data_IF_078867027378
#
_entry.id   IF_078867027378
#
_cell.length_a   1.000
_cell.length_b   1.000
_cell.length_c   1.000
_cell.angle_alpha   90.00
_cell.angle_beta   90.00
_cell.angle_gamma   90.00
#
_symmetry.space_group_name_H-M   'P 1'
#
loop_
_entity.id
_entity.type
_entity.pdbx_description
1 polymer ?
#
# COMPACT_ATOMS: atom_id res chain seq x y z
N UNK A 1 43.87 -5.49 31.93
CA UNK A 1 43.37 -5.16 30.75
C UNK A 1 41.59 -6.01 30.47
N UNK A 2 41.50 -7.61 31.04
CA UNK A 2 40.00 -8.06 29.88
C UNK A 2 39.28 -7.22 31.02
N UNK A 3 39.42 -6.98 32.37
CA UNK A 3 38.13 -6.58 32.92
C UNK A 3 37.60 -4.42 32.85
N UNK A 4 38.63 -4.08 32.10
CA UNK A 4 38.47 -3.17 31.25
C UNK A 4 37.57 -3.09 30.12
N UNK A 5 37.94 -3.98 29.05
CA UNK A 5 37.69 -4.76 27.87
C UNK A 5 36.22 -5.46 28.19
N UNK A 6 36.11 -6.02 29.25
CA UNK A 6 34.53 -6.40 29.71
C UNK A 6 33.91 -5.39 30.17
N UNK A 7 33.80 -4.41 30.67
CA UNK A 7 33.09 -3.61 31.05
C UNK A 7 32.36 -2.89 30.14
N UNK A 8 33.44 -2.47 29.09
CA UNK A 8 32.99 -1.44 27.81
C UNK A 8 32.52 -2.55 27.05
N UNK A 9 32.66 -3.72 26.50
CA UNK A 9 32.11 -4.63 25.52
C UNK A 9 30.02 -4.99 26.35
N UNK A 10 30.40 -4.37 27.53
CA UNK A 10 28.68 -4.61 28.35
C UNK A 10 28.01 -3.26 27.83
N UNK A 11 28.72 -2.62 27.67
CA UNK A 11 27.97 -1.15 27.15
C UNK A 11 27.40 -1.35 25.91
N UNK A 12 28.81 -1.30 24.90
CA UNK A 12 28.73 -1.14 23.84
C UNK A 12 27.25 -2.30 23.44
N UNK A 13 27.36 -3.47 23.31
CA UNK A 13 26.45 -4.56 23.15
C UNK A 13 25.29 -4.48 23.06
N UNK A 14 24.62 -3.21 23.99
CA UNK A 14 23.17 -2.99 24.15
C UNK A 14 22.65 -1.82 23.37
N UNK A 15 23.76 -0.84 23.44
CA UNK A 15 23.74 0.12 22.04
C UNK A 15 23.89 0.00 20.70
N UNK A 16 24.87 -1.13 20.62
CA UNK A 16 24.01 -1.63 19.03
C UNK A 16 23.05 -2.29 19.13
N UNK A 17 22.39 -3.02 19.69
CA UNK A 17 21.28 -3.67 19.89
C UNK A 17 20.26 -2.36 19.97
N UNK A 18 20.18 -1.11 20.28
CA UNK A 18 19.33 -0.07 20.39
C UNK A 18 19.27 0.54 19.10
N UNK A 19 20.61 0.55 18.37
CA UNK A 19 20.78 1.07 17.19
C UNK A 19 20.24 0.36 16.19
N UNK A 20 20.55 -0.90 16.22
CA UNK A 20 19.73 -2.18 15.49
C UNK A 20 18.09 -1.78 15.30
N UNK A 21 17.71 -1.78 16.27
CA UNK A 21 16.40 -2.10 16.39
C UNK A 21 15.50 -0.65 16.40
N UNK A 22 16.34 0.36 16.31
CA UNK A 22 15.54 1.78 15.59
C UNK A 22 16.00 1.76 13.99
N UNK A 23 17.13 1.60 13.83
CA UNK A 23 17.10 0.70 11.96
C UNK A 23 15.97 -0.10 11.46
N UNK A 24 15.92 -1.29 12.11
CA UNK A 24 15.23 -2.15 12.09
C UNK A 24 13.75 -1.61 11.66
N UNK A 25 12.73 -0.65 12.91
CA UNK A 25 11.69 -0.30 12.94
C UNK A 25 11.53 1.32 11.82
N UNK A 26 12.13 1.92 11.52
CA UNK A 26 12.57 2.49 10.18
C UNK A 26 12.00 1.84 8.69
N UNK A 27 12.90 0.57 8.45
CA UNK A 27 12.88 0.16 7.56
C UNK A 27 11.58 -0.44 7.88
N UNK A 28 10.76 -1.17 8.73
CA UNK A 28 9.07 -1.89 8.75
C UNK A 28 8.65 -0.72 8.44
N UNK A 29 8.46 0.41 9.16
CA UNK A 29 7.69 1.57 8.58
C UNK A 29 7.31 1.51 7.43
N UNK A 30 8.79 1.79 6.34
CA UNK A 30 8.82 1.85 4.98
C UNK A 30 8.17 0.80 4.28
N UNK A 31 7.78 -0.22 4.65
CA UNK A 31 7.77 -1.60 4.42
C UNK A 31 6.36 -1.65 4.12
N UNK A 32 5.63 -1.15 5.78
CA UNK A 32 4.12 -1.12 5.99
C UNK A 32 3.75 -0.18 4.44
N UNK A 33 4.46 0.58 4.88
CA UNK A 33 3.38 1.54 3.94
C UNK A 33 3.52 1.67 2.16
N UNK A 34 4.02 0.49 2.13
CA UNK A 34 4.19 0.12 0.65
C UNK A 34 3.33 -0.88 0.43
N UNK A 35 3.38 -1.39 1.44
CA UNK A 35 2.36 -2.98 1.50
C UNK A 35 0.70 -2.08 1.49
N UNK A 36 0.63 -1.22 2.53
CA UNK A 36 -1.33 -0.74 2.53
C UNK A 36 -1.49 -0.26 0.91
N UNK A 37 -0.48 0.69 0.56
CA UNK A 37 -0.63 0.86 -0.91
C UNK A 37 -1.06 0.06 -1.80
N UNK A 38 -0.35 -1.25 -1.95
CA UNK A 38 -0.37 -2.10 -2.76
C UNK A 38 -1.30 -3.04 -2.45
N UNK A 39 -2.10 -3.21 -1.22
CA UNK A 39 -3.42 -3.42 -0.67
C UNK A 39 -4.86 -2.75 -1.08
N UNK A 40 -4.52 -1.50 -0.90
CA UNK A 40 -5.67 -0.31 -1.15
C UNK A 40 -5.91 -0.99 -2.88
N UNK A 41 -4.62 -0.95 -3.50
CA UNK A 41 -4.79 -0.74 -5.63
C UNK A 41 -5.42 -2.32 -5.83
N UNK A 42 -5.17 -3.59 -4.74
CA UNK A 42 -5.64 -4.60 -5.00
C UNK A 42 -7.40 -4.61 -4.68
N UNK A 43 -7.52 -3.55 -3.89
CA UNK A 43 -9.04 -4.11 -3.33
C UNK A 43 -9.73 -2.51 -4.35
N UNK A 44 -9.11 -1.76 -4.72
CA UNK A 44 -9.77 -1.17 -5.69
C UNK A 44 -10.04 -2.07 -7.53
N UNK A 45 -8.92 -2.43 -7.44
CA UNK A 45 -9.32 -3.02 -8.33
C UNK A 45 -10.13 -4.61 -8.57
N UNK A 46 -10.35 -4.92 -7.37
CA UNK A 46 -11.43 -5.82 -7.34
C UNK A 46 -12.54 -5.49 -7.33
N UNK A 47 -12.99 -4.22 -6.73
CA UNK A 47 -14.35 -3.00 -7.13
C UNK A 47 -14.39 -2.85 -8.89
N UNK A 48 -13.30 -2.24 -8.99
CA UNK A 48 -13.41 -2.32 -10.71
C UNK A 48 -14.27 -3.38 -11.54
N UNK A 49 -13.52 -4.80 -11.31
CA UNK A 49 -14.08 -6.26 -11.65
C UNK A 49 -15.51 -6.36 -11.37
N UNK A 50 -15.68 -6.29 -9.91
CA UNK A 50 -17.60 -6.46 -10.02
C UNK A 50 -18.32 -5.28 -10.17
N UNK A 51 -18.15 -4.59 -10.33
CA UNK A 51 -18.89 -3.22 -10.96
C UNK A 51 -18.86 -3.11 -12.50
N UNK A 52 -17.73 -3.62 -13.25
CA UNK A 52 -18.26 -3.96 -14.57
C UNK A 52 -18.66 -5.03 -14.79
N UNK A 53 -18.59 -6.51 -13.93
CA UNK A 53 -19.51 -7.77 -14.45
C UNK A 53 -21.13 -7.01 -13.68
N UNK A 54 -21.15 -6.46 -12.84
CA UNK A 54 -22.54 -5.77 -12.59
C UNK A 54 -22.86 -5.06 -13.28
N UNK A 55 -22.57 -4.03 -14.39
CA UNK A 55 -22.63 -3.00 -15.51
C UNK A 55 -23.21 -4.21 -16.71
N UNK A 56 -22.16 -5.11 -17.02
CA UNK A 56 -21.79 -6.08 -17.93
C UNK A 56 -23.48 -6.59 -18.25
N UNK A 57 -24.18 -6.90 -16.87
CA UNK A 57 -25.17 -7.88 -16.70
C UNK A 57 -26.58 -6.58 -16.70
N UNK A 58 -26.82 -5.09 -16.38
CA UNK A 58 -27.58 -4.19 -16.49
C UNK A 58 -27.52 -3.90 -18.01
N UNK A 59 -27.02 -4.11 -18.75
CA UNK A 59 -26.42 -3.41 -20.34
C UNK A 59 -27.37 -4.69 -20.96
N UNK A 60 -26.75 -6.01 -20.40
CA UNK A 60 -27.50 -7.25 -21.32
C UNK A 60 -29.04 -7.40 -20.57
N UNK A 61 -29.67 -7.02 -19.73
CA UNK A 61 -30.74 -6.75 -19.24
C UNK A 61 -31.26 -5.29 -19.38
N UNK A 62 -30.79 -5.01 -20.56
CA UNK A 62 -31.69 -3.17 -20.87
C UNK A 62 -32.03 -1.90 -20.13
N UNK A 63 -31.18 -2.08 -18.91
CA UNK A 63 -31.08 -1.16 -17.49
C UNK A 63 -29.63 -0.43 -17.87
N UNK A 64 -29.80 0.97 -18.91
CA UNK A 64 -28.50 1.62 -18.56
C UNK A 64 -28.03 1.52 -17.39
N UNK A 65 -26.62 2.14 -17.32
CA UNK A 65 -26.23 2.71 -15.76
C UNK A 65 -25.38 3.23 -16.01
N UNK A 66 -25.62 4.90 -16.74
CA UNK A 66 -24.43 5.89 -16.78
C UNK A 66 -23.31 6.07 -15.85
N UNK A 67 -24.37 6.80 -14.32
CA UNK A 67 -23.95 6.69 -13.60
C UNK A 67 -22.75 5.77 -13.12
N UNK A 68 -22.70 4.43 -13.24
CA UNK A 68 -21.75 3.65 -12.87
C UNK A 68 -20.56 3.28 -13.96
N UNK A 69 -20.90 3.70 -15.03
CA UNK A 69 -19.75 4.16 -15.92
C UNK A 69 -18.98 5.49 -16.16
N UNK A 70 -19.53 6.41 -15.01
CA UNK A 70 -18.90 7.60 -14.92
C UNK A 70 -17.74 7.41 -13.64
N UNK A 71 -18.39 6.39 -12.57
CA UNK A 71 -17.85 6.03 -11.36
C UNK A 71 -16.82 4.75 -11.51
N UNK A 72 -16.89 3.92 -12.46
CA UNK A 72 -15.65 2.96 -13.32
C UNK A 72 -14.99 4.00 -13.78
N UNK A 73 -14.85 4.36 -14.81
CA UNK A 73 -13.79 5.49 -15.23
C UNK A 73 -12.98 6.62 -14.46
N UNK A 74 -13.89 6.98 -13.68
CA UNK A 74 -12.89 7.84 -11.93
C UNK A 74 -11.99 7.22 -11.53
N UNK A 75 -12.83 5.78 -10.92
CA UNK A 75 -11.55 4.95 -10.54
C UNK A 75 -10.50 4.27 -10.94
N UNK A 76 -11.22 4.23 -12.16
CA UNK A 76 -9.49 3.28 -13.24
C UNK A 76 -8.93 4.69 -13.26
N UNK A 77 -8.95 5.68 -13.73
CA UNK A 77 -8.34 6.80 -13.77
C UNK A 77 -7.93 7.70 -12.73
N UNK A 78 -7.97 7.41 -11.42
CA UNK A 78 -7.43 7.51 -10.16
C UNK A 78 -6.24 6.36 -9.68
N UNK A 79 -6.62 4.86 -10.09
CA UNK A 79 -5.56 3.76 -10.56
C UNK A 79 -4.28 4.13 -11.26
N UNK A 80 -4.61 4.56 -12.47
CA UNK A 80 -3.54 4.56 -13.63
C UNK A 80 -2.60 5.93 -13.35
N UNK A 81 -3.45 6.83 -12.91
CA UNK A 81 -2.45 8.28 -12.37
C UNK A 81 -2.17 8.72 -11.37
N UNK A 82 -2.87 7.96 -10.08
CA UNK A 82 -3.38 8.41 -9.16
C UNK A 82 -4.07 9.50 -8.87
N UNK A 83 -4.57 9.30 -7.51
CA UNK A 83 -5.49 10.10 -6.93
C UNK A 83 -5.32 10.61 -5.48
N UNK A 84 -4.86 12.33 -5.55
CA UNK A 84 -4.48 12.18 -3.77
C UNK A 84 -6.14 12.29 -3.00
N UNK A 85 -6.90 12.98 -3.53
CA UNK A 85 -8.45 13.12 -2.82
C UNK A 85 -8.95 11.57 -2.65
N UNK A 86 -9.10 10.80 -4.22
CA UNK A 86 -9.18 9.28 -3.39
C UNK A 86 -8.41 8.59 -2.82
N UNK A 87 -7.26 9.37 -2.67
CA UNK A 87 -6.22 8.22 -1.85
C UNK A 87 -5.74 6.65 -2.66
N UNK A 88 -5.70 6.90 -4.13
CA UNK A 88 -5.69 5.82 -4.55
C UNK A 88 -4.15 6.04 -5.39
N UNK A 89 -3.15 5.22 -4.53
CA UNK A 89 -1.76 4.96 -5.09
C UNK A 89 -1.73 4.74 -6.94
N UNK A 90 -0.60 5.32 -7.40
CA UNK A 90 -0.12 4.67 -8.33
C UNK A 90 -0.17 3.20 -9.14
N UNK A 91 -0.64 2.46 -9.56
CA UNK A 91 -0.19 1.54 -10.51
C UNK A 91 1.04 1.21 -10.39
N UNK A 92 1.54 2.26 -11.24
CA UNK A 92 3.22 1.95 -11.08
C UNK A 92 4.36 1.64 -10.35
N UNK A 93 3.89 2.28 -9.14
CA UNK A 93 4.62 2.19 -8.08
C UNK A 93 4.33 0.99 -7.37
N UNK A 94 3.86 -0.01 -7.85
CA UNK A 94 3.52 -1.89 -7.46
C UNK A 94 5.25 -2.50 -7.87
N UNK A 95 6.34 -1.75 -8.62
CA UNK A 95 7.71 -2.04 -9.03
C UNK A 95 8.76 -1.53 -7.19
#
# INVERSE_FOLDING_TARGET
MKKILSNHLVGIIPLLLCIAIITIGFLSMDSNAKLQGNARIINYTGIIRGATQRLIKQELNHEPNDALINELDRTLHGLLYGDEDAHISRLDQME
#
